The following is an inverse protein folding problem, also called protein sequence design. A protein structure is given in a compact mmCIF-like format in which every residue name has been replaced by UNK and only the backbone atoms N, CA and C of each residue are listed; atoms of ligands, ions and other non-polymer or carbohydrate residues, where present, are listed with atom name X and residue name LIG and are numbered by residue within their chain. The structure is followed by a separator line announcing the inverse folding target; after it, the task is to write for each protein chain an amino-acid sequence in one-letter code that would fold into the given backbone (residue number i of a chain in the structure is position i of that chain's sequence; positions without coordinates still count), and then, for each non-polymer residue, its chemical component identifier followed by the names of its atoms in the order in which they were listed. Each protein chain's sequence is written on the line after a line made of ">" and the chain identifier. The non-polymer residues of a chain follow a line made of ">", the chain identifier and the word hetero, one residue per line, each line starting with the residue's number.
data_IF_970277397596
#
_entry.id   IF_970277397596
#
_cell.length_a   1.000
_cell.length_b   1.000
_cell.length_c   1.000
_cell.angle_alpha   90.00
_cell.angle_beta   90.00
_cell.angle_gamma   90.00
#
_symmetry.space_group_name_H-M   'P 1'
#
loop_
_entity.id
_entity.type
_entity.pdbx_description
1 polymer ?
#
# COMPACT_ATOMS: atom_id res chain seq x y z
N UNK A 1 4.84 -14.24 17.20
CA UNK A 1 4.25 -14.71 15.43
C UNK A 1 5.76 -13.59 15.06
N UNK A 2 6.64 -14.35 14.46
CA UNK A 2 7.01 -13.83 13.01
C UNK A 2 6.42 -13.60 11.82
N UNK A 3 6.30 -12.24 11.73
CA UNK A 3 5.28 -11.76 10.22
C UNK A 3 6.60 -11.56 9.75
N UNK A 4 6.73 -12.08 8.23
CA UNK A 4 7.53 -11.51 7.20
C UNK A 4 6.22 -10.24 6.43
N UNK A 5 7.12 -9.13 6.07
CA UNK A 5 6.23 -7.70 5.61
C UNK A 5 6.79 -7.58 4.76
N UNK A 6 5.43 -7.42 3.56
CA UNK A 6 5.65 -6.54 1.85
C UNK A 6 4.98 -5.05 2.48
N UNK A 7 6.28 -4.06 1.93
CA UNK A 7 5.70 -3.05 1.58
C UNK A 7 5.56 -2.28 0.81
N UNK A 8 4.24 -2.00 0.48
CA UNK A 8 3.77 -1.03 -0.65
C UNK A 8 3.98 0.51 -1.11
N UNK A 9 5.06 1.19 -0.21
CA UNK A 9 5.80 1.63 0.15
C UNK A 9 7.62 1.57 -0.03
N UNK A 10 8.12 1.98 -0.67
CA UNK A 10 9.74 1.93 -0.55
C UNK A 10 10.41 2.35 0.21
N UNK A 11 10.18 3.45 0.87
CA UNK A 11 10.56 4.23 1.92
C UNK A 11 10.64 3.79 3.32
N UNK A 12 9.22 2.65 3.68
CA UNK A 12 8.59 2.23 4.44
C UNK A 12 9.73 0.74 4.81
N UNK A 13 9.77 0.18 3.89
CA UNK A 13 10.77 -0.87 3.73
C UNK A 13 12.23 -1.01 3.94
N UNK A 14 12.74 0.06 3.54
CA UNK A 14 14.01 1.06 3.55
C UNK A 14 14.08 0.97 5.40
N UNK A 15 13.25 1.61 5.85
CA UNK A 15 13.20 2.16 7.40
C UNK A 15 12.82 1.12 8.28
N UNK A 16 12.67 0.23 7.60
CA UNK A 16 12.14 -1.01 8.56
C UNK A 16 13.28 -2.09 8.59
N UNK A 17 14.01 -2.18 7.30
CA UNK A 17 15.53 -3.00 7.27
C UNK A 17 16.44 -2.01 8.12
N UNK A 18 16.75 -0.69 8.06
CA UNK A 18 17.52 -0.01 8.85
C UNK A 18 17.43 -0.40 9.96
N UNK A 19 15.94 0.10 10.69
CA UNK A 19 16.20 -0.43 11.96
C UNK A 19 16.36 -1.88 12.46
N UNK A 20 15.63 -2.91 11.79
CA UNK A 20 16.22 -4.30 11.80
C UNK A 20 17.70 -4.51 11.60
N UNK A 21 18.41 -4.01 10.69
CA UNK A 21 20.10 -3.79 10.96
C UNK A 21 21.05 -3.36 11.80
N UNK A 22 19.85 -2.27 12.66
CA UNK A 22 20.60 -1.99 13.82
C UNK A 22 20.32 -2.49 15.08
N UNK A 23 18.99 -3.60 15.14
CA UNK A 23 18.83 -4.42 16.10
C UNK A 23 19.61 -5.48 15.77
N UNK A 24 20.30 -6.16 14.99
CA UNK A 24 20.68 -7.28 14.43
C UNK A 24 22.22 -6.85 13.27
N UNK A 25 23.29 -6.18 14.04
CA UNK A 25 24.25 -5.88 13.10
C UNK A 25 25.02 -6.99 12.56
N UNK A 26 24.82 -8.19 12.91
CA UNK A 26 25.47 -9.35 12.17
C UNK A 26 24.88 -10.22 10.96
N UNK A 27 23.55 -9.80 10.82
CA UNK A 27 22.91 -10.33 9.87
C UNK A 27 23.22 -8.84 8.80
N UNK A 28 23.33 -9.57 7.43
CA UNK A 28 23.07 -9.05 6.03
C UNK A 28 21.87 -8.94 5.37
N UNK A 29 21.41 -7.98 5.96
CA UNK A 29 19.97 -7.67 5.65
C UNK A 29 19.83 -7.16 4.36
N UNK A 30 19.01 -7.45 3.51
CA UNK A 30 18.83 -6.64 2.07
C UNK A 30 17.12 -6.41 1.87
N UNK A 31 16.87 -5.48 0.86
CA UNK A 31 15.94 -5.09 0.36
C UNK A 31 15.80 -6.24 -1.08
N UNK A 32 14.16 -6.86 -1.06
CA UNK A 32 14.06 -7.85 -1.95
C UNK A 32 12.54 -6.72 -2.91
N UNK A 33 12.62 -6.97 -4.18
CA UNK A 33 10.97 -6.61 -4.32
C UNK A 33 10.35 -7.99 -4.91
N UNK A 34 8.76 -8.00 -5.09
CA UNK A 34 8.05 -9.09 -5.40
C UNK A 34 7.00 -8.39 -5.59
N UNK A 35 6.41 -8.93 -7.18
CA UNK A 35 5.30 -8.60 -7.83
C UNK A 35 4.09 -8.35 -6.66
N UNK A 36 2.99 -7.49 -6.56
CA UNK A 36 1.82 -7.46 -5.64
C UNK A 36 1.10 -8.53 -5.13
N UNK A 37 1.07 -8.78 -6.46
CA UNK A 37 -0.10 -10.27 -6.98
C UNK A 37 0.59 -11.50 -5.80
N UNK A 38 2.03 -11.77 -6.18
CA UNK A 38 2.15 -12.88 -5.40
C UNK A 38 2.52 -12.40 -3.94
N UNK A 39 2.93 -11.04 -3.52
CA UNK A 39 2.75 -11.18 -1.93
C UNK A 39 1.27 -10.88 -1.23
N UNK A 40 0.20 -10.72 -2.12
CA UNK A 40 -0.87 -11.22 -1.73
C UNK A 40 -1.35 -12.37 -1.72
N UNK A 41 -0.90 -13.67 -2.49
CA UNK A 41 -1.35 -14.82 -2.45
C UNK A 41 0.03 -15.90 -1.64
N UNK A 42 1.26 -15.48 -0.97
CA UNK A 42 1.54 -15.45 -0.23
C UNK A 42 1.18 -14.75 1.76
N UNK A 43 0.40 -13.78 1.24
CA UNK A 43 -0.04 -13.26 2.52
C UNK A 43 -1.86 -13.85 3.08
N UNK A 44 -2.52 -13.93 1.96
CA UNK A 44 -3.52 -14.29 2.16
C UNK A 44 -4.33 -15.38 1.45
N UNK A 45 -3.43 -15.73 0.69
CA UNK A 45 -3.56 -17.33 -0.01
C UNK A 45 -4.53 -16.85 -1.15
N UNK A 46 -4.66 -17.49 -2.37
CA UNK A 46 -5.78 -18.10 -2.81
C UNK A 46 -7.33 -18.40 -2.21
N UNK A 47 -8.39 -18.21 -2.85
CA UNK A 47 -8.97 -17.32 -1.99
C UNK A 47 -9.80 -18.87 -0.94
N UNK A 48 -9.38 -19.94 -0.97
CA UNK A 48 -9.35 -21.27 -0.01
C UNK A 48 -8.49 -22.13 0.61
N UNK A 49 -6.93 -21.15 0.78
CA UNK A 49 -6.36 -21.49 1.55
C UNK A 49 -6.71 -21.57 3.19
N UNK A 50 -6.69 -22.62 3.62
CA UNK A 50 -6.95 -22.72 5.56
C UNK A 50 -5.70 -22.57 5.51
N UNK A 51 -5.52 -21.56 6.77
CA UNK A 51 -3.94 -21.29 7.31
C UNK A 51 -3.58 -20.14 7.74
N UNK A 52 -2.98 -19.57 8.78
CA UNK A 52 -2.30 -18.38 8.95
C UNK A 52 -0.91 -18.49 8.38
N UNK A 53 -0.83 -17.56 7.62
CA UNK A 53 0.29 -18.00 7.17
C UNK A 53 1.39 -16.06 7.63
N UNK A 54 2.70 -16.76 7.87
CA UNK A 54 4.02 -15.55 8.52
C UNK A 54 3.59 -14.19 7.72
N UNK A 55 2.85 -14.24 6.64
CA UNK A 55 3.31 -13.32 5.38
C UNK A 55 2.45 -12.00 6.07
N UNK A 56 2.61 -10.68 5.54
CA UNK A 56 1.36 -9.58 5.42
C UNK A 56 1.94 -8.55 4.87
N UNK A 57 0.82 -8.09 3.74
CA UNK A 57 1.38 -6.85 3.12
C UNK A 57 0.68 -5.56 3.83
N UNK A 58 1.58 -4.89 3.76
CA UNK A 58 1.26 -3.23 3.95
C UNK A 58 1.04 -2.43 3.25
N UNK A 59 0.00 -1.49 3.04
CA UNK A 59 -0.36 0.09 2.46
C UNK A 59 0.75 0.76 2.56
N UNK A 60 0.63 2.24 2.29
CA UNK A 60 1.22 3.58 2.46
C UNK A 60 0.64 3.84 3.87
N UNK A 61 1.70 3.80 4.70
CA UNK A 61 1.50 4.47 6.25
C UNK A 61 0.22 5.51 6.19
N UNK A 62 1.26 6.47 5.20
CA UNK A 62 1.00 8.36 4.58
C UNK A 62 -0.09 8.13 4.31
N UNK A 63 -0.57 7.72 3.55
CA UNK A 63 -2.18 7.26 2.69
C UNK A 63 -2.70 6.15 3.81
N UNK A 64 -2.15 5.65 4.54
CA UNK A 64 -3.11 5.08 5.39
C UNK A 64 -3.72 5.98 6.31
N UNK A 65 -3.22 6.75 6.50
CA UNK A 65 -3.17 8.19 7.87
C UNK A 65 -4.15 8.73 7.76
N UNK A 66 -3.92 9.49 6.46
CA UNK A 66 -5.12 10.47 5.59
C UNK A 66 -6.03 9.64 5.08
N UNK A 67 -6.18 8.70 4.78
CA UNK A 67 -7.81 7.65 4.24
C UNK A 67 -8.63 7.22 5.30
N UNK A 68 -7.68 7.05 6.56
CA UNK A 68 -8.09 5.74 7.38
C UNK A 68 -9.75 6.56 8.02
N UNK A 69 -9.50 7.91 8.86
CA UNK A 69 -11.21 8.47 9.33
C UNK A 69 -11.92 8.36 8.24
N UNK A 70 -11.74 8.81 7.09
CA UNK A 70 -13.09 8.83 5.96
C UNK A 70 -13.35 7.34 6.01
N UNK A 71 -12.50 6.34 5.27
CA UNK A 71 -12.77 4.52 4.98
C UNK A 71 -13.07 4.13 6.11
N UNK A 72 -12.78 4.27 7.53
CA UNK A 72 -13.50 3.82 9.09
C UNK A 72 -15.40 3.70 8.60
N UNK A 73 -15.34 5.37 8.42
CA UNK A 73 -16.72 5.93 8.47
C UNK A 73 -17.61 5.23 7.06
N UNK A 74 -16.97 4.94 5.98
CA UNK A 74 -17.54 4.45 4.98
C UNK A 74 -17.90 3.09 5.22
N UNK A 75 -17.17 2.43 5.61
CA UNK A 75 -17.00 1.05 6.10
C UNK A 75 -17.87 0.27 7.22
N UNK A 76 -17.94 1.23 8.00
CA UNK A 76 -19.20 0.98 9.74
C UNK A 76 -20.57 1.19 9.09
N UNK A 77 -20.26 2.39 8.10
CA UNK A 77 -22.16 2.30 7.63
C UNK A 77 -22.21 1.21 6.58
N UNK A 78 -21.19 0.33 5.85
CA UNK A 78 -21.94 -0.59 5.40
C UNK A 78 -21.89 -1.92 5.65
N UNK A 79 -21.15 -2.31 7.20
CA UNK A 79 -21.39 -3.24 8.01
C UNK A 79 -20.05 -4.14 7.54
N UNK A 80 -19.09 -3.64 6.75
CA UNK A 80 -17.97 -4.44 6.37
C UNK A 80 -16.96 -4.48 7.28
N UNK A 81 -16.24 -5.28 7.82
CA UNK A 81 -15.34 -5.30 8.55
C UNK A 81 -13.75 -4.76 7.96
N UNK A 82 -13.35 -3.91 9.18
CA UNK A 82 -11.87 -3.23 8.68
C UNK A 82 -10.84 -3.51 8.86
N UNK A 83 -10.93 -5.26 8.74
CA UNK A 83 -9.64 -6.22 9.44
C UNK A 83 -8.40 -5.27 8.36
N UNK A 84 -7.93 -5.12 7.58
CA UNK A 84 -7.06 -4.97 6.60
C UNK A 84 -7.29 -4.28 5.51
N UNK A 85 -6.63 -3.32 5.05
CA UNK A 85 -6.79 -2.09 4.16
C UNK A 85 -5.74 -2.06 3.52
N UNK A 86 -5.92 -1.78 1.94
CA UNK A 86 -4.53 -0.91 1.15
C UNK A 86 -5.18 0.31 0.50
N UNK A 87 -4.95 1.42 1.22
CA UNK A 87 -5.35 2.49 0.60
C UNK A 87 -5.33 2.55 -0.75
N UNK A 88 -5.97 3.17 -1.95
CA UNK A 88 -5.77 3.55 -3.23
C UNK A 88 -5.82 5.11 -3.54
N UNK A 89 -5.41 5.75 -4.43
CA UNK A 89 -5.91 7.16 -4.87
C UNK A 89 -6.46 6.21 -6.16
N UNK A 90 -7.81 6.72 -6.60
CA UNK A 90 -8.26 6.87 -7.95
C UNK A 90 -8.75 8.63 -8.62
N UNK A 91 -8.59 8.61 -9.62
CA UNK A 91 -8.67 10.16 -9.75
C UNK A 91 -9.23 10.02 -11.81
N UNK A 92 -10.53 10.41 -11.61
CA UNK A 92 -11.30 9.96 -12.64
C UNK A 92 -10.88 11.19 -13.76
N UNK A 93 -10.32 12.34 -13.62
CA UNK A 93 -9.52 13.59 -14.66
C UNK A 93 -8.51 12.86 -15.21
N UNK A 94 -7.57 11.53 -14.16
CA UNK A 94 -6.66 10.72 -14.93
C UNK A 94 -7.34 9.42 -15.73
N UNK A 95 -8.43 9.31 -15.73
CA UNK A 95 -9.00 8.39 -16.72
C UNK A 95 -9.22 8.30 -17.59
N UNK A 96 -8.81 7.34 -18.57
CA UNK A 96 -9.52 7.30 -19.97
C UNK A 96 -10.70 6.11 -20.37
N UNK A 97 -10.68 6.17 -21.31
CA UNK A 97 -11.34 4.89 -21.73
C UNK A 97 -10.48 3.67 -22.29
N UNK A 98 -9.12 3.99 -21.79
CA UNK A 98 -8.43 2.57 -21.99
C UNK A 98 -7.55 2.49 -20.84
N UNK A 99 -7.14 3.20 -19.91
CA UNK A 99 -6.47 2.89 -18.41
C UNK A 99 -7.18 3.53 -17.78
N UNK A 100 -7.71 3.38 -16.03
CA UNK A 100 -8.15 3.70 -14.87
C UNK A 100 -6.94 3.91 -14.07
N UNK A 101 -5.78 4.65 -14.26
CA UNK A 101 -4.63 5.12 -13.20
C UNK A 101 -5.16 4.56 -11.62
N UNK A 102 -4.23 3.75 -10.50
CA UNK A 102 -3.90 3.05 -9.21
C UNK A 102 -3.16 3.63 -9.08
N UNK A 103 -3.13 4.70 -7.97
CA UNK A 103 -1.77 5.04 -7.23
C UNK A 103 -1.96 4.69 -5.57
N UNK A 104 -0.86 4.05 -5.21
CA UNK A 104 -0.14 3.74 -3.97
C UNK A 104 0.34 4.91 -3.19
N UNK A 105 0.35 5.96 -3.66
CA UNK A 105 1.24 6.95 -2.77
C UNK A 105 0.86 8.29 -3.58
N UNK A 106 1.03 9.56 -2.61
CA UNK A 106 0.39 11.00 -2.89
C UNK A 106 1.26 11.18 -4.15
N UNK A 107 2.57 10.79 -4.00
CA UNK A 107 3.97 11.51 -5.13
C UNK A 107 3.81 11.26 -6.63
N UNK A 108 3.55 9.79 -6.53
CA UNK A 108 3.23 8.88 -7.73
C UNK A 108 1.81 9.71 -8.81
N UNK A 109 0.72 9.71 -7.57
CA UNK A 109 -0.12 10.57 -8.38
C UNK A 109 -0.09 11.95 -8.87
N UNK A 110 0.85 12.75 -7.82
CA UNK A 110 1.43 14.24 -7.90
C UNK A 110 2.16 14.65 -9.46
N UNK A 111 3.18 13.37 -9.54
CA UNK A 111 4.28 13.38 -10.79
C UNK A 111 3.38 13.06 -12.38
N UNK A 112 2.02 12.11 -11.97
CA UNK A 112 1.24 11.66 -12.65
C UNK A 112 0.75 13.52 -13.51
N UNK A 113 -0.19 13.78 -12.36
CA UNK A 113 -1.04 14.93 -12.73
C UNK A 113 -0.49 15.94 -12.87
N UNK A 114 1.12 16.28 -12.73
CA UNK A 114 1.95 17.04 -13.63
C UNK A 114 1.96 16.55 -14.84
N UNK A 115 2.48 15.23 -15.07
CA UNK A 115 2.74 15.23 -16.18
C UNK A 115 1.86 14.91 -17.25
N UNK A 116 0.40 15.05 -16.67
CA UNK A 116 -0.53 15.54 -17.81
C UNK A 116 -0.77 16.53 -18.12
N UNK A 117 -0.12 17.65 -17.77
CA UNK A 117 -0.10 18.99 -18.40
C UNK A 117 -1.15 19.87 -17.18
N UNK A 118 -1.20 19.34 -16.35
CA UNK A 118 -2.02 19.85 -15.33
C UNK A 118 -1.16 20.57 -14.67
N UNK A 119 -1.79 22.04 -13.87
CA UNK A 119 -1.04 23.31 -13.03
C UNK A 119 -1.97 22.50 -11.76
N UNK A 120 -1.33 23.03 -10.43
CA UNK A 120 -1.55 23.40 -9.41
C UNK A 120 -3.08 23.61 -9.37
N UNK A 121 -3.87 23.53 -7.59
CA UNK A 121 -3.61 22.38 -7.02
C UNK A 121 -4.11 20.81 -7.65
N UNK A 122 -3.55 19.82 -6.85
CA UNK A 122 -4.33 18.42 -7.26
C UNK A 122 -5.62 18.36 -6.60
N UNK A 123 -6.23 17.61 -7.39
CA UNK A 123 -7.51 17.21 -6.61
C UNK A 123 -7.48 16.51 -5.00
N UNK A 124 -7.90 17.29 -4.53
CA UNK A 124 -8.66 16.93 -3.32
C UNK A 124 -9.65 15.70 -3.25
N UNK A 125 -9.30 14.75 -3.17
CA UNK A 125 -10.26 13.27 -3.09
C UNK A 125 -10.99 13.44 -1.67
#
# INVERSE_FOLDING_TARGET
>A
NEVCAFFADPSEAKRAMEQAQRACPDMDLVLGVVPLGHAFALAIGWAEAKGSTPYTVRGSETLTKDTRPHLKRQLDKLGVPSYWQIPVILCDDLTTAAVTPIFLDHASFAATWKASGRMEPLPTS
#
